data_IF_565910638689
#
_entry.id   IF_565910638689
#
_cell.length_a   1.000
_cell.length_b   1.000
_cell.length_c   1.000
_cell.angle_alpha   90.00
_cell.angle_beta   90.00
_cell.angle_gamma   90.00
#
_symmetry.space_group_name_H-M   'P 1'
#
loop_
_entity.id
_entity.type
_entity.pdbx_description
1 polymer ?
#
# COMPACT_ATOMS: atom_id res chain seq x y z
N UNK A 1 -1.28 10.81 2.67
CA UNK A 1 -0.67 9.10 1.91
C UNK A 1 -1.05 8.07 1.75
N UNK A 2 -0.88 7.30 0.68
CA UNK A 2 -1.38 6.03 1.20
C UNK A 2 0.08 5.03 0.91
N UNK A 3 0.04 4.25 1.82
CA UNK A 3 1.14 3.45 1.85
C UNK A 3 0.48 1.68 1.91
N UNK A 4 1.08 1.18 1.09
CA UNK A 4 1.34 -0.54 0.75
C UNK A 4 1.87 -0.92 1.58
N UNK A 5 2.23 -2.28 2.56
CA UNK A 5 3.25 -3.02 3.17
C UNK A 5 3.34 -4.12 1.94
N UNK A 6 4.36 -4.31 1.43
CA UNK A 6 4.67 -5.44 0.83
C UNK A 6 5.85 -6.21 1.30
N UNK A 7 6.05 -6.19 2.40
CA UNK A 7 6.78 -6.64 3.54
C UNK A 7 6.78 -6.53 5.49
N UNK A 8 7.02 -7.53 5.76
CA UNK A 8 6.74 -7.59 7.06
C UNK A 8 8.22 -7.78 7.90
N UNK A 9 9.26 -7.19 8.76
CA UNK A 9 10.32 -7.85 9.61
C UNK A 9 9.98 -7.30 11.04
N UNK A 10 10.81 -8.69 11.82
CA UNK A 10 10.33 -8.77 13.53
C UNK A 10 11.42 -7.24 13.79
N UNK A 11 10.92 -6.42 14.38
CA UNK A 11 11.80 -5.63 14.49
C UNK A 11 11.53 -5.35 16.64
N UNK A 12 12.83 -5.27 17.58
CA UNK A 12 12.66 -5.07 18.75
C UNK A 12 12.49 -3.34 19.26
N UNK A 13 12.95 -2.86 17.99
CA UNK A 13 13.06 -1.10 18.34
C UNK A 13 12.17 -0.93 17.99
N UNK A 14 11.12 -1.44 16.73
CA UNK A 14 9.66 -0.64 16.05
C UNK A 14 8.75 -1.43 16.67
N UNK A 15 7.36 -0.67 17.07
CA UNK A 15 6.14 -1.59 17.52
C UNK A 15 5.56 -1.99 15.93
N UNK A 16 4.44 -2.76 15.95
CA UNK A 16 3.96 -3.71 15.55
C UNK A 16 3.19 -2.43 14.08
N UNK A 17 3.14 -2.86 13.02
CA UNK A 17 2.51 -1.49 12.03
C UNK A 17 3.27 -0.67 11.79
N UNK A 18 4.49 -0.49 12.12
CA UNK A 18 5.25 0.94 12.36
C UNK A 18 6.49 1.06 10.75
N UNK A 19 5.90 1.94 10.09
CA UNK A 19 7.23 1.69 8.69
C UNK A 19 8.63 1.65 9.27
N UNK A 20 9.22 0.81 9.01
CA UNK A 20 10.72 0.70 8.85
C UNK A 20 11.59 1.30 7.73
N UNK A 21 10.98 0.90 6.32
CA UNK A 21 11.89 1.17 5.33
C UNK A 21 11.10 1.25 3.99
N UNK A 22 11.32 2.64 3.51
CA UNK A 22 10.78 2.64 1.99
C UNK A 22 11.38 2.08 0.89
N UNK A 23 11.03 1.18 0.14
CA UNK A 23 11.21 0.83 -0.53
C UNK A 23 10.68 1.80 -2.13
N UNK A 24 9.93 1.89 -2.28
CA UNK A 24 9.55 3.09 -3.38
C UNK A 24 8.80 3.96 -2.70
N UNK A 25 8.76 5.67 -3.17
CA UNK A 25 7.96 6.48 -3.44
C UNK A 25 6.63 6.47 -3.69
N UNK A 26 5.85 6.71 -2.89
CA UNK A 26 4.46 7.14 -3.57
C UNK A 26 4.09 8.13 -4.39
N UNK A 27 3.27 8.51 -4.79
CA UNK A 27 2.49 9.50 -5.53
C UNK A 27 1.58 10.15 -5.79
N UNK A 28 0.92 11.78 -5.15
CA UNK A 28 -0.11 12.04 -5.33
C UNK A 28 -0.55 13.14 -6.19
N UNK A 29 -1.39 13.45 -7.02
CA UNK A 29 -1.47 14.48 -7.96
C UNK A 29 -2.95 15.13 -7.48
N UNK A 30 -2.88 15.95 -6.41
CA UNK A 30 -4.10 17.04 -6.03
C UNK A 30 -4.71 15.91 -4.93
N UNK A 31 -5.75 15.57 -5.44
CA UNK A 31 -6.90 14.67 -4.45
C UNK A 31 -6.59 13.10 -5.36
N UNK A 32 -5.86 13.02 -6.41
CA UNK A 32 -5.91 11.88 -7.01
C UNK A 32 -4.55 10.37 -6.99
N UNK A 33 -4.66 9.77 -6.11
CA UNK A 33 -4.05 8.68 -5.87
C UNK A 33 -3.12 8.19 -7.00
N UNK A 34 -1.81 8.80 -7.58
CA UNK A 34 -1.33 7.83 -8.63
C UNK A 34 -0.80 6.69 -8.37
N UNK A 35 0.38 6.56 -7.40
CA UNK A 35 0.64 5.10 -6.89
C UNK A 35 0.80 5.19 -5.30
N UNK A 36 0.78 4.39 -4.43
CA UNK A 36 0.81 4.31 -2.82
C UNK A 36 2.44 3.98 -2.90
N UNK A 37 3.32 4.43 -1.75
CA UNK A 37 4.51 4.06 -1.34
C UNK A 37 4.17 2.47 -0.92
N UNK A 38 5.41 2.14 -1.66
CA UNK A 38 5.66 0.73 -1.08
C UNK A 38 6.91 0.63 0.43
N UNK A 39 6.15 0.22 1.37
CA UNK A 39 7.12 0.11 2.12
C UNK A 39 7.25 -0.98 2.92
N UNK A 40 8.45 -1.36 4.13
CA UNK A 40 8.68 -2.54 4.76
C UNK A 40 7.79 -1.90 6.53
N UNK A 41 7.34 -2.82 6.86
CA UNK A 41 6.18 -2.59 8.43
C UNK A 41 7.13 -3.59 9.09
N UNK A 42 7.15 -3.34 10.49
CA UNK A 42 7.56 -4.16 12.01
C UNK A 42 6.13 -4.69 12.39
N UNK A 43 6.90 -6.17 12.62
CA UNK A 43 5.80 -7.19 12.86
C UNK A 43 5.97 -6.65 14.52
N UNK A 44 6.69 -6.08 14.92
CA UNK A 44 6.85 -6.00 16.45
C UNK A 44 7.50 -6.70 16.98
N UNK A 45 8.14 -6.73 18.26
CA UNK A 45 9.11 -7.47 19.10
C UNK A 45 8.95 -8.46 19.08
N UNK A 46 7.88 -9.79 18.52
CA UNK A 46 7.36 -10.46 18.19
C UNK A 46 7.29 -10.64 19.49
N UNK A 47 5.43 -11.76 19.89
CA UNK A 47 5.82 -12.46 21.15
C UNK A 47 6.55 -12.98 22.01
N UNK A 48 6.72 -12.76 23.33
CA UNK A 48 7.81 -13.55 23.99
C UNK A 48 7.56 -15.33 24.29
N UNK A 49 7.93 -15.51 23.38
CA UNK A 49 7.68 -16.95 23.17
C UNK A 49 6.28 -17.53 23.31
N UNK A 50 5.93 -18.07 22.07
CA UNK A 50 5.26 -19.52 22.12
C UNK A 50 4.21 -19.13 20.63
N UNK A 51 4.54 -20.08 20.07
CA UNK A 51 3.39 -20.63 18.87
C UNK A 51 3.58 -19.68 17.49
N UNK A 52 4.06 -20.56 16.81
CA UNK A 52 4.71 -20.03 15.36
C UNK A 52 2.81 -20.48 14.40
N UNK A 53 3.06 -19.81 13.56
CA UNK A 53 2.39 -20.12 12.10
C UNK A 53 1.44 -19.23 12.14
N UNK A 54 1.31 -18.26 11.33
CA UNK A 54 0.47 -17.96 9.86
C UNK A 54 -0.65 -17.35 9.84
N UNK A 55 -0.61 -16.06 10.47
CA UNK A 55 -2.26 -15.25 9.82
C UNK A 55 -1.36 -14.17 9.36
N UNK A 56 -1.83 -13.27 8.07
CA UNK A 56 -2.98 -13.39 7.63
C UNK A 56 -2.21 -12.80 6.32
N UNK A 57 -3.02 -13.23 5.35
CA UNK A 57 -3.63 -12.72 4.35
C UNK A 57 -3.07 -12.21 3.35
N UNK A 58 -2.35 -12.35 1.87
CA UNK A 58 -3.15 -12.52 0.51
C UNK A 58 -4.06 -11.28 0.76
N UNK A 59 -3.42 -9.80 0.57
CA UNK A 59 -4.30 -8.98 0.40
C UNK A 59 -3.89 -7.80 -1.25
N UNK A 60 -5.08 -9.35 -1.77
CA UNK A 60 -5.08 -8.84 -3.26
C UNK A 60 -5.69 -7.16 -3.29
N UNK A 61 -5.49 -6.58 -3.36
CA UNK A 61 -5.21 -5.16 -3.65
C UNK A 61 -5.84 -5.01 -5.09
N UNK A 62 -6.42 -6.09 -5.64
CA UNK A 62 -7.48 -5.46 -6.84
C UNK A 62 -8.74 -4.78 -6.21
N UNK A 63 -8.52 -3.47 -6.03
CA UNK A 63 -9.79 -2.28 -6.19
C UNK A 63 -9.67 -1.75 -7.45
N UNK A 64 -10.51 -2.69 -8.18
CA UNK A 64 -10.63 -1.84 -9.90
C UNK A 64 -11.93 -1.03 -9.49
N UNK A 65 -11.83 0.02 -9.73
CA UNK A 65 -12.63 1.23 -10.25
C UNK A 65 -12.71 2.08 -11.31
N UNK A 66 -12.48 1.19 -12.40
CA UNK A 66 -13.31 2.12 -13.49
C UNK A 66 -13.62 3.17 -13.40
N UNK A 67 -13.16 4.73 -13.27
CA UNK A 67 -14.18 5.62 -13.84
C UNK A 67 -13.64 6.45 -15.25
N UNK A 68 -14.26 5.19 -15.93
CA UNK A 68 -14.66 6.06 -17.43
C UNK A 68 -14.98 7.56 -17.59
N UNK A 69 -13.82 8.59 -17.27
CA UNK A 69 -14.07 9.77 -18.11
C UNK A 69 -14.02 10.12 -19.83
N UNK A 70 -15.48 9.66 -20.10
CA UNK A 70 -15.69 9.58 -21.70
C UNK A 70 -16.37 11.11 -21.45
N UNK A 71 -15.28 12.42 -21.46
CA UNK A 71 -16.29 13.32 -21.95
C UNK A 71 -14.84 14.11 -23.00
N UNK A 72 -15.10 13.97 -24.13
CA UNK A 72 -15.30 14.98 -25.36
C UNK A 72 -15.52 14.72 -26.07
N UNK A 73 -16.68 15.08 -27.07
CA UNK A 73 -17.42 15.17 -27.94
C UNK A 73 -16.97 16.41 -28.75
N UNK A 74 -16.78 15.98 -29.91
CA UNK A 74 -16.08 16.79 -31.22
C UNK A 74 -15.40 15.82 -32.39
N UNK A 75 -16.82 15.98 -33.46
CA UNK A 75 -15.79 16.53 -34.71
C UNK A 75 -16.71 17.92 -34.79
N UNK A 76 -15.85 19.20 -35.32
CA UNK A 76 -16.64 20.10 -35.95
C UNK A 76 -16.00 20.04 -37.07
N UNK A 77 -16.34 19.90 -38.31
CA UNK A 77 -16.17 20.66 -39.54
C UNK A 77 -15.16 19.39 -40.75
N UNK A 78 -15.68 19.12 -41.98
CA UNK A 78 -17.38 20.06 -42.67
C UNK A 78 -17.21 19.31 -44.20
#
# INVERSE_FOLDING_TARGET
MLHEAIMREDSAEYEEGVVIEEFRKGFQLGERLLRPSMVKVSAGPGPAKGNTEEQSEENAGESETSEEGSSETTPTEG
#
